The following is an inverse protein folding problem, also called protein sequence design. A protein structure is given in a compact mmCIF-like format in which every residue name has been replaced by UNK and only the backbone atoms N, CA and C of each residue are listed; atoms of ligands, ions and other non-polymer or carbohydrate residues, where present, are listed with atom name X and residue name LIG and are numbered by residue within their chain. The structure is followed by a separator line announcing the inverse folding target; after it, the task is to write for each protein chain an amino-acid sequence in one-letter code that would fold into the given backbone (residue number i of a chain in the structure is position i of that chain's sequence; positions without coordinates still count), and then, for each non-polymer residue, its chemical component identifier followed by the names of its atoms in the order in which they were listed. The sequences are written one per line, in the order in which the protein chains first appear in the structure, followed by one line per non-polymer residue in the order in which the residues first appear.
data_IF_362817058196
#
_entry.id   IF_362817058196
#
_cell.length_a   1.000
_cell.length_b   1.000
_cell.length_c   1.000
_cell.angle_alpha   90.00
_cell.angle_beta   90.00
_cell.angle_gamma   90.00
#
_symmetry.space_group_name_H-M   'P 1'
#
loop_
_entity.id
_entity.type
_entity.pdbx_description
1 polymer ?
#
# COMPACT_ATOMS: atom_id res chain seq x y z
N UNK A 1 56.85 -14.08 39.84
CA UNK A 1 56.14 -13.45 38.68
C UNK A 1 56.76 -14.35 37.41
N UNK A 2 55.84 -15.35 36.50
CA UNK A 2 56.24 -15.49 35.21
C UNK A 2 54.84 -16.39 35.22
N UNK A 3 53.95 -15.41 33.97
CA UNK A 3 52.56 -15.76 33.52
C UNK A 3 52.67 -16.53 32.24
N UNK A 4 52.11 -17.45 31.74
CA UNK A 4 52.25 -17.99 31.05
C UNK A 4 50.79 -19.32 30.50
N UNK A 5 50.15 -19.12 29.09
CA UNK A 5 48.77 -18.93 29.03
C UNK A 5 47.78 -19.98 28.75
N UNK A 6 46.56 -19.80 28.64
CA UNK A 6 45.96 -21.01 28.20
C UNK A 6 44.73 -20.75 27.48
N UNK A 7 45.13 -21.77 26.22
CA UNK A 7 44.84 -21.90 25.32
C UNK A 7 43.49 -21.85 24.88
N UNK A 8 42.88 -20.92 24.39
CA UNK A 8 41.34 -21.07 24.14
C UNK A 8 41.25 -20.75 22.60
N UNK A 9 40.71 -22.51 22.20
CA UNK A 9 40.12 -22.44 21.36
C UNK A 9 38.76 -21.49 20.87
N UNK A 10 38.91 -20.75 20.27
CA UNK A 10 37.71 -20.07 19.71
C UNK A 10 37.38 -20.90 18.74
N UNK A 11 35.86 -21.54 19.07
CA UNK A 11 35.24 -22.35 17.83
C UNK A 11 33.82 -20.89 17.20
N UNK A 12 34.40 -20.51 15.57
CA UNK A 12 33.48 -19.70 15.36
C UNK A 12 32.46 -19.94 14.47
N UNK A 13 31.38 -20.00 15.05
CA UNK A 13 30.28 -20.82 14.84
C UNK A 13 29.44 -19.41 13.43
N UNK A 14 29.95 -19.83 12.49
CA UNK A 14 29.31 -19.02 11.32
C UNK A 14 27.71 -19.25 10.71
N UNK A 15 26.94 -18.30 12.08
CA UNK A 15 25.77 -18.52 11.46
C UNK A 15 25.21 -18.17 10.07
N UNK A 16 25.36 -18.74 9.32
CA UNK A 16 24.68 -18.46 7.70
C UNK A 16 22.69 -17.93 8.18
N UNK A 17 22.22 -16.25 8.76
CA UNK A 17 21.08 -16.42 7.96
C UNK A 17 21.20 -16.41 6.72
N UNK A 18 20.67 -17.55 6.11
CA UNK A 18 19.93 -17.64 5.08
C UNK A 18 18.69 -16.57 5.28
N UNK A 19 18.74 -15.17 4.26
CA UNK A 19 17.65 -14.55 3.67
C UNK A 19 16.38 -15.76 2.87
N UNK A 20 16.20 -15.69 4.11
CA UNK A 20 14.68 -17.14 3.71
C UNK A 20 13.56 -15.77 2.96
N UNK A 21 13.25 -16.54 1.92
CA UNK A 21 12.39 -15.77 0.74
C UNK A 21 10.93 -16.48 1.68
N UNK A 22 10.52 -15.45 2.82
CA UNK A 22 9.52 -15.38 3.72
C UNK A 22 8.10 -15.03 2.62
N UNK A 23 7.30 -15.98 2.38
CA UNK A 23 5.93 -15.56 1.45
C UNK A 23 5.67 -14.96 2.17
N UNK A 24 5.16 -13.47 1.56
CA UNK A 24 4.12 -12.81 2.17
C UNK A 24 2.91 -12.95 2.52
N UNK A 25 2.59 -12.83 4.06
CA UNK A 25 1.20 -13.15 4.33
C UNK A 25 0.71 -11.50 5.36
N UNK A 26 -0.19 -11.76 5.39
CA UNK A 26 -1.72 -10.94 6.16
C UNK A 26 -2.50 -11.13 6.25
N UNK A 27 -2.77 -10.94 7.16
CA UNK A 27 -3.96 -11.29 8.72
C UNK A 27 -5.62 -10.75 8.04
N UNK A 28 -5.15 -9.24 6.87
CA UNK A 28 -6.04 -8.90 6.13
C UNK A 28 -6.63 -9.70 5.43
N UNK A 29 -6.57 -10.43 5.09
CA UNK A 29 -7.03 -11.57 3.78
C UNK A 29 -8.53 -11.86 4.10
N UNK A 30 -9.56 -11.42 3.26
CA UNK A 30 -10.84 -11.64 2.81
C UNK A 30 -11.39 -10.71 2.33
N UNK A 31 -12.70 -10.55 2.49
CA UNK A 31 -13.98 -9.70 2.04
C UNK A 31 -14.60 -8.52 2.62
N UNK A 32 -14.67 -7.40 2.61
CA UNK A 32 -14.70 -6.36 3.48
C UNK A 32 -16.34 -5.47 3.01
N UNK A 33 -17.02 -4.88 3.60
CA UNK A 33 -18.13 -3.80 3.27
C UNK A 33 -18.08 -2.61 3.74
N UNK A 34 -17.80 -1.97 2.79
CA UNK A 34 -17.49 -1.20 2.93
C UNK A 34 -18.70 0.09 3.82
N UNK A 35 -18.30 0.42 4.63
CA UNK A 35 -19.42 1.47 6.07
C UNK A 35 -19.62 2.54 5.70
N UNK A 36 -18.29 3.51 5.07
CA UNK A 36 -18.03 4.44 5.21
C UNK A 36 -17.00 4.82 3.56
N UNK A 37 -16.93 5.94 3.04
CA UNK A 37 -16.49 6.65 1.65
C UNK A 37 -16.59 8.08 1.37
N UNK A 38 -15.40 9.27 2.34
CA UNK A 38 -15.58 10.64 2.38
C UNK A 38 -14.50 10.94 1.17
N UNK A 39 -14.77 11.66 0.64
CA UNK A 39 -13.36 12.42 -0.26
C UNK A 39 -13.49 14.00 -0.12
N UNK A 40 -12.09 14.66 0.28
CA UNK A 40 -11.90 16.05 0.18
C UNK A 40 -10.90 16.48 -0.65
N UNK A 41 -11.69 17.17 -1.63
CA UNK A 41 -10.80 17.54 -2.87
C UNK A 41 -9.97 19.07 -3.07
N UNK A 42 -9.82 19.37 -1.60
CA UNK A 42 -9.13 20.80 -1.09
C UNK A 42 -7.78 20.53 0.30
N UNK A 43 -7.98 19.24 0.86
CA UNK A 43 -7.28 19.12 2.13
C UNK A 43 -6.97 17.65 2.76
N UNK A 44 -6.19 17.47 3.42
CA UNK A 44 -6.22 16.34 3.95
C UNK A 44 -6.31 16.50 5.91
N UNK A 45 -6.13 17.41 5.80
CA UNK A 45 -6.31 17.97 7.56
C UNK A 45 -7.92 17.41 8.23
N UNK A 46 -8.19 17.36 7.23
CA UNK A 46 -9.98 16.34 7.67
C UNK A 46 -10.34 15.83 6.30
N UNK A 47 -11.62 14.82 6.97
CA UNK A 47 -12.24 14.49 5.66
C UNK A 47 -13.46 15.46 5.15
N UNK A 48 -14.03 14.44 4.53
CA UNK A 48 -14.90 15.24 3.31
C UNK A 48 -16.31 15.06 3.21
N UNK A 49 -16.96 15.44 2.56
CA UNK A 49 -18.37 14.45 2.58
C UNK A 49 -18.41 13.43 2.56
N UNK A 50 -19.15 12.42 2.69
CA UNK A 50 -19.37 11.29 2.44
C UNK A 50 -19.82 10.69 0.52
N UNK A 51 -19.30 10.19 -0.07
CA UNK A 51 -19.31 10.10 -1.51
C UNK A 51 -20.07 8.29 -1.64
N UNK A 52 -20.30 7.67 -0.11
CA UNK A 52 -20.34 5.93 -0.70
C UNK A 52 -21.73 6.06 -1.07
N UNK A 53 -22.60 7.00 -1.69
CA UNK A 53 -24.17 6.74 -1.90
C UNK A 53 -23.85 6.89 -3.73
N UNK A 54 -22.63 6.87 -3.94
CA UNK A 54 -22.55 7.63 -5.83
C UNK A 54 -21.46 6.28 -5.99
N UNK A 55 -21.17 5.66 -5.37
CA UNK A 55 -20.27 4.16 -5.39
C UNK A 55 -21.43 3.48 -5.78
N UNK A 56 -20.98 2.07 -6.99
CA UNK A 56 -21.75 0.84 -7.56
C UNK A 56 -20.58 0.04 -6.79
N UNK A 57 -19.72 0.21 -6.53
CA UNK A 57 -18.90 -0.90 -5.54
C UNK A 57 -18.97 -0.59 -4.28
N UNK A 58 -19.52 -1.52 -3.11
CA UNK A 58 -19.77 -1.27 -2.01
C UNK A 58 -18.79 -2.54 -1.62
N UNK A 59 -18.45 -3.28 -1.61
CA UNK A 59 -17.25 -4.09 -1.03
C UNK A 59 -16.12 -4.29 -1.71
N UNK A 60 -14.54 -4.81 -0.65
CA UNK A 60 -13.69 -5.11 -1.71
C UNK A 60 -13.35 -6.63 -1.09
N UNK A 61 -12.35 -7.14 -1.64
CA UNK A 61 -11.50 -8.09 -0.86
C UNK A 61 -10.00 -7.96 -1.20
N UNK A 62 -9.31 -8.54 0.25
CA UNK A 62 -8.39 -8.20 0.45
C UNK A 62 -7.54 -9.63 -0.31
N UNK A 63 -6.18 -9.62 -0.62
CA UNK A 63 -5.54 -10.92 -0.81
C UNK A 63 -3.85 -10.70 -1.37
N UNK A 64 -3.36 -11.45 -0.70
CA UNK A 64 -1.58 -11.36 -1.29
C UNK A 64 -1.78 -11.69 -2.99
N UNK A 65 -0.96 -11.04 -3.23
CA UNK A 65 -0.94 -11.53 -5.06
C UNK A 65 0.96 -10.86 -5.78
N UNK A 66 1.19 -12.17 -6.22
CA UNK A 66 2.42 -12.02 -6.52
C UNK A 66 2.55 -11.52 -8.14
N UNK A 67 3.06 -10.25 -8.25
CA UNK A 67 3.12 -9.57 -9.45
C UNK A 67 4.93 -9.02 -10.23
N UNK A 68 5.38 -9.34 -10.89
CA UNK A 68 6.79 -9.48 -11.55
C UNK A 68 7.74 -9.54 -10.45
N UNK A 69 7.85 -10.72 -9.46
CA UNK A 69 8.88 -11.38 -8.86
C UNK A 69 8.39 -10.12 -7.30
N UNK A 70 7.50 -9.46 -7.26
CA UNK A 70 7.28 -9.06 -6.00
C UNK A 70 5.94 -9.19 -5.45
N UNK A 71 5.74 -9.53 -3.84
CA UNK A 71 4.45 -9.77 -3.60
C UNK A 71 3.59 -8.12 -3.18
N UNK A 72 2.77 -8.54 -2.90
CA UNK A 72 1.50 -7.37 -2.56
C UNK A 72 0.14 -7.62 -2.13
N UNK A 73 0.26 -6.83 -1.04
CA UNK A 73 -1.02 -7.08 -0.64
C UNK A 73 -2.28 -6.12 -1.26
N UNK A 74 -3.50 -6.57 -1.71
CA UNK A 74 -4.26 -6.26 -2.97
C UNK A 74 -5.64 -6.18 -1.82
N UNK A 75 -6.23 -4.97 -2.13
CA UNK A 75 -7.31 -4.60 -1.71
C UNK A 75 -8.04 -4.14 -2.97
N UNK A 76 -8.99 -4.50 -3.70
CA UNK A 76 -9.84 -5.17 -4.90
C UNK A 76 -11.64 -5.27 -4.74
N UNK A 77 -11.87 -3.93 -5.39
CA UNK A 77 -13.45 -3.47 -5.17
C UNK A 77 -14.55 -4.78 -5.81
N UNK A 78 -15.85 -4.57 -5.60
CA UNK A 78 -16.74 -5.19 -5.86
C UNK A 78 -18.27 -4.84 -5.59
N UNK A 79 -19.10 -5.37 -6.47
CA UNK A 79 -20.68 -4.60 -6.15
C UNK A 79 -21.32 -5.65 -5.21
N UNK A 80 -20.71 -6.84 -4.67
CA UNK A 80 -21.36 -7.67 -3.75
C UNK A 80 -20.59 -9.02 -3.12
N UNK A 81 -20.52 -10.04 -1.82
CA UNK A 81 -19.84 -10.62 -1.63
C UNK A 81 -19.89 -11.81 -2.56
N UNK A 82 -20.72 -12.21 -3.71
CA UNK A 82 -20.47 -13.17 -4.42
C UNK A 82 -19.49 -12.86 -5.44
N UNK A 83 -19.69 -11.89 -6.01
CA UNK A 83 -18.41 -10.92 -6.72
C UNK A 83 -17.03 -10.93 -6.06
N UNK A 84 -17.20 -10.71 -4.83
CA UNK A 84 -15.89 -10.80 -4.51
C UNK A 84 -15.45 -12.25 -4.25
N UNK A 85 -16.15 -13.20 -3.94
CA UNK A 85 -15.30 -14.61 -3.44
C UNK A 85 -15.06 -15.21 -4.93
N UNK A 86 -16.23 -14.96 -6.36
CA UNK A 86 -15.63 -15.32 -7.51
C UNK A 86 -14.23 -14.46 -8.30
N UNK A 87 -13.82 -13.27 -7.23
CA UNK A 87 -12.79 -12.77 -8.00
C UNK A 87 -11.67 -12.80 -7.84
N UNK A 88 -11.90 -13.00 -6.17
CA UNK A 88 -10.41 -13.90 -5.03
C UNK A 88 -10.14 -15.00 -5.46
N UNK A 89 -10.97 -15.88 -5.86
CA UNK A 89 -11.01 -17.71 -6.14
C UNK A 89 -9.87 -17.90 -7.47
N UNK A 90 -10.07 -16.61 -8.34
CA UNK A 90 -9.02 -16.97 -9.28
C UNK A 90 -7.97 -16.14 -9.25
N UNK A 91 -6.93 -16.48 -9.80
CA UNK A 91 -5.76 -16.04 -9.51
C UNK A 91 -5.40 -15.07 -11.45
N UNK A 92 -6.07 -15.42 -11.94
CA UNK A 92 -5.62 -15.42 -13.17
C UNK A 92 -6.66 -14.02 -13.69
N UNK A 93 -7.23 -13.89 -12.85
CA UNK A 93 -8.24 -12.12 -13.09
C UNK A 93 -7.51 -11.12 -12.81
N UNK A 94 -6.90 -10.42 -13.65
CA UNK A 94 -6.28 -8.90 -13.29
C UNK A 94 -7.77 -8.22 -13.44
N UNK A 95 -8.11 -7.90 -12.31
CA UNK A 95 -9.31 -7.13 -12.00
C UNK A 95 -8.63 -5.65 -12.17
N UNK A 96 -9.01 -5.14 -12.68
CA UNK A 96 -8.68 -3.47 -12.80
C UNK A 96 -9.73 -2.83 -11.78
N UNK A 97 -8.46 -1.44 -11.26
CA UNK A 97 -9.52 -0.55 -10.04
C UNK A 97 -9.10 -1.57 -8.29
N UNK A 98 -9.34 -1.03 -7.42
CA UNK A 98 -8.48 -0.95 -6.42
C UNK A 98 -7.23 -0.36 -6.13
N UNK A 99 -7.01 -1.00 -4.82
CA UNK A 99 -5.09 -0.59 -4.33
C UNK A 99 -4.21 -1.62 -4.33
N UNK A 100 -3.07 -1.21 -4.12
CA UNK A 100 -2.02 -2.26 -4.01
C UNK A 100 -0.82 -1.75 -3.06
N UNK A 101 -0.33 -2.20 -2.27
CA UNK A 101 0.52 -2.11 -1.36
C UNK A 101 1.68 -3.14 -0.98
N UNK A 102 2.82 -2.91 -1.11
CA UNK A 102 4.10 -3.37 -1.17
C UNK A 102 4.85 -3.64 -0.22
N UNK A 103 4.79 -2.42 0.67
CA UNK A 103 5.47 -2.53 1.97
C UNK A 103 4.48 -2.46 3.19
N UNK A 104 5.12 -2.42 3.91
CA UNK A 104 4.68 -2.69 5.79
C UNK A 104 4.08 -3.62 6.19
N UNK A 105 3.08 -3.80 6.99
CA UNK A 105 3.11 -5.24 8.03
C UNK A 105 1.84 -5.17 8.28
N UNK A 106 1.31 -5.70 8.84
CA UNK A 106 -0.12 -5.78 9.74
C UNK A 106 0.11 -4.93 11.09
N UNK A 107 0.75 -5.05 11.26
CA UNK A 107 1.02 -4.25 12.90
C UNK A 107 1.03 -2.68 12.53
N UNK A 108 2.15 -1.87 11.46
CA UNK A 108 1.93 -0.94 11.47
C UNK A 108 1.41 -0.35 10.32
N UNK A 109 0.69 -0.93 9.73
CA UNK A 109 0.14 -1.08 8.12
C UNK A 109 0.69 -1.11 6.85
N UNK A 110 0.22 -1.45 5.69
CA UNK A 110 0.55 -1.75 4.71
C UNK A 110 0.46 0.07 3.66
N UNK A 111 1.40 -0.04 2.92
CA UNK A 111 1.45 1.26 2.47
C UNK A 111 2.08 1.19 1.16
N UNK A 112 1.73 2.11 -0.05
CA UNK A 112 2.58 2.38 -1.35
C UNK A 112 2.19 3.94 -1.77
N UNK A 113 3.21 4.19 -2.62
CA UNK A 113 3.71 5.40 -3.15
C UNK A 113 3.41 5.49 -4.40
N UNK A 114 2.16 6.31 -5.78
CA UNK A 114 2.48 6.64 -7.17
C UNK A 114 2.71 7.74 -7.68
N UNK A 115 3.46 7.85 -8.69
CA UNK A 115 3.50 9.21 -9.18
C UNK A 115 3.03 9.05 -10.65
N UNK A 116 2.17 10.34 -11.49
CA UNK A 116 1.84 10.14 -12.14
C UNK A 116 2.74 11.81 -12.78
N UNK A 117 3.01 11.50 -14.32
CA UNK A 117 3.65 12.73 -15.21
C UNK A 117 2.65 13.09 -16.18
N UNK A 118 2.97 14.70 -16.23
CA UNK A 118 2.29 15.35 -17.32
C UNK A 118 2.67 15.60 -18.50
N UNK A 119 4.06 15.98 -18.19
CA UNK A 119 5.26 16.87 -19.31
C UNK A 119 6.17 16.33 -19.96
N UNK A 120 6.13 16.49 -21.49
CA UNK A 120 7.26 16.55 -22.14
C UNK A 120 8.35 17.26 -22.22
N UNK A 121 8.60 18.71 -21.60
CA UNK A 121 9.81 19.28 -21.26
C UNK A 121 10.07 19.55 -20.19
N UNK A 122 9.47 18.81 -19.23
CA UNK A 122 9.57 19.66 -17.62
C UNK A 122 8.77 18.14 -16.85
N UNK A 123 8.95 17.58 -15.86
CA UNK A 123 8.59 16.34 -15.11
C UNK A 123 7.76 17.05 -14.01
N UNK A 124 6.08 17.06 -14.56
CA UNK A 124 5.34 17.96 -13.24
C UNK A 124 4.27 16.64 -12.64
N UNK A 125 4.74 16.22 -11.28
CA UNK A 125 3.58 15.44 -11.30
C UNK A 125 2.80 15.40 -9.93
N UNK A 126 1.52 14.50 -9.48
CA UNK A 126 1.36 13.90 -8.48
C UNK A 126 1.85 12.92 -7.58
N UNK A 127 1.75 13.15 -5.82
CA UNK A 127 2.92 11.79 -5.50
C UNK A 127 1.08 11.51 -4.67
N UNK A 128 0.82 10.39 -4.98
CA UNK A 128 -0.29 10.16 -3.89
C UNK A 128 0.04 8.56 -3.32
N UNK A 129 0.04 8.47 -1.72
CA UNK A 129 0.08 7.71 -0.51
C UNK A 129 -1.07 7.33 -0.24
N UNK A 130 -0.83 5.51 -0.66
CA UNK A 130 -1.73 5.18 0.09
C UNK A 130 -1.42 4.22 1.43
N UNK A 131 -2.13 4.11 2.13
CA UNK A 131 -2.51 3.18 3.62
C UNK A 131 -3.64 2.50 3.25
N UNK A 132 -3.49 0.94 4.13
CA UNK A 132 -4.10 0.00 4.64
C UNK A 132 -3.81 -0.38 6.16
N UNK A 133 -4.57 0.25 7.20
CA UNK A 133 -4.75 -0.09 8.56
C UNK A 133 -5.77 -0.95 8.96
N UNK A 134 -5.63 -1.66 10.15
CA UNK A 134 -6.98 -1.66 11.04
C UNK A 134 -6.91 -1.37 12.12
N UNK A 135 -7.83 -0.19 12.27
CA UNK A 135 -7.83 0.50 13.72
C UNK A 135 -8.59 -0.31 14.84
N UNK A 136 -9.32 -1.42 14.50
CA UNK A 136 -9.77 -2.16 15.40
C UNK A 136 -10.06 -3.82 14.56
N UNK A 137 -10.37 -4.82 15.60
CA UNK A 137 -10.48 -5.75 15.30
C UNK A 137 -11.82 -5.83 14.46
N UNK A 138 -11.48 -6.50 13.00
CA UNK A 138 -12.46 -6.84 11.59
C UNK A 138 -13.03 -5.23 11.18
N UNK A 139 -12.45 -4.34 11.01
CA UNK A 139 -12.35 -3.25 10.27
C UNK A 139 -10.96 -2.57 9.88
N UNK A 140 -11.23 -2.37 8.61
CA UNK A 140 -9.83 -1.93 7.71
C UNK A 140 -10.31 -0.36 7.37
N UNK A 141 -9.33 0.26 7.14
CA UNK A 141 -8.81 1.55 6.91
C UNK A 141 -8.60 2.00 5.35
N UNK A 142 -9.10 2.23 4.53
CA UNK A 142 -8.04 2.55 2.95
C UNK A 142 -8.06 4.23 3.16
N UNK A 143 -6.88 4.47 3.28
CA UNK A 143 -6.15 6.53 3.42
C UNK A 143 -5.56 6.30 1.94
N UNK A 144 -6.47 7.64 0.66
CA UNK A 144 -5.21 8.10 -0.19
C UNK A 144 -5.01 9.76 0.21
N UNK A 145 -4.17 10.00 0.00
CA UNK A 145 -3.91 11.36 0.11
C UNK A 145 -2.90 11.40 -1.13
N UNK A 146 -3.65 12.69 -1.62
CA UNK A 146 -2.87 13.78 -2.98
C UNK A 146 -1.83 14.80 -2.59
N UNK A 147 -1.07 14.67 -2.88
CA UNK A 147 -0.09 16.09 -2.82
C UNK A 147 0.39 17.00 -4.28
N UNK A 148 0.05 18.20 -4.09
CA UNK A 148 0.05 18.91 -5.28
C UNK A 148 1.54 18.57 -6.03
N UNK A 149 1.11 18.22 -7.16
CA UNK A 149 2.52 18.23 -8.09
C UNK A 149 3.65 19.39 -8.00
N UNK A 150 4.98 19.47 -8.17
CA UNK A 150 5.79 20.27 -8.57
C UNK A 150 6.52 19.91 -9.44
N UNK A 151 6.94 21.10 -10.41
CA UNK A 151 8.07 20.89 -11.56
C UNK A 151 9.43 20.25 -11.04
N UNK A 152 9.91 19.18 -11.22
CA UNK A 152 11.21 18.68 -11.11
C UNK A 152 11.90 18.86 -12.85
N UNK A 153 13.04 18.61 -13.02
CA UNK A 153 13.98 18.43 -13.82
C UNK A 153 14.05 17.18 -14.72
N UNK A 154 14.00 16.84 -15.72
CA UNK A 154 13.88 15.67 -16.36
C UNK A 154 15.51 15.21 -16.65
N UNK A 155 15.32 14.13 -15.74
CA UNK A 155 16.67 13.29 -15.63
C UNK A 155 17.29 12.88 -17.20
N UNK A 156 18.54 11.94 -17.28
CA UNK A 156 18.79 11.56 -18.90
C UNK A 156 17.90 10.34 -18.89
N UNK A 157 17.15 9.82 -18.76
CA UNK A 157 16.50 8.47 -18.52
C UNK A 157 14.58 9.01 -18.34
N UNK A 158 14.56 10.06 -18.41
CA UNK A 158 12.98 11.19 -18.12
C UNK A 158 12.60 11.08 -16.85
N UNK A 159 11.62 11.32 -16.49
CA UNK A 159 11.03 11.67 -15.01
C UNK A 159 11.43 10.28 -13.70
N UNK A 160 12.49 11.12 -13.13
CA UNK A 160 12.97 10.22 -12.02
C UNK A 160 11.51 9.80 -10.66
N UNK A 161 11.33 8.71 -10.70
CA UNK A 161 10.35 9.11 -9.25
C UNK A 161 11.08 9.45 -7.64
N UNK A 162 12.28 9.27 -7.59
CA UNK A 162 12.81 9.61 -6.44
C UNK A 162 13.10 10.99 -6.37
N UNK A 163 13.09 11.71 -7.31
CA UNK A 163 13.30 13.19 -7.69
C UNK A 163 11.80 13.83 -7.14
N UNK A 164 10.97 13.09 -7.89
CA UNK A 164 9.23 13.13 -8.19
C UNK A 164 8.87 13.52 -6.57
N UNK A 165 9.21 11.91 -6.11
CA UNK A 165 8.74 12.09 -4.24
C UNK A 165 9.61 12.71 -3.25
N UNK A 166 10.35 13.03 -3.49
CA UNK A 166 10.97 14.44 -3.16
C UNK A 166 10.68 15.53 -3.35
N UNK A 167 10.38 15.87 -4.87
CA UNK A 167 10.15 17.41 -4.89
C UNK A 167 8.24 17.84 -4.25
N UNK A 168 7.80 16.45 -4.67
CA UNK A 168 6.49 16.42 -3.90
C UNK A 168 6.08 16.39 -1.80
N UNK A 169 7.14 15.69 -1.50
CA UNK A 169 7.53 15.90 -0.41
C UNK A 169 7.23 17.62 0.64
N UNK A 170 6.73 17.80 1.61
CA UNK A 170 6.50 18.75 2.11
C UNK A 170 5.74 19.41 1.16
N UNK A 171 4.73 19.35 0.48
CA UNK A 171 4.12 19.99 -0.49
C UNK A 171 2.54 19.91 0.37
N UNK A 172 1.90 21.02 -0.08
CA UNK A 172 0.23 20.79 0.38
C UNK A 172 -0.60 19.16 -0.27
N UNK A 173 -1.12 19.15 1.03
CA UNK A 173 -1.99 17.84 0.56
C UNK A 173 -3.24 18.48 -0.06
N UNK A 174 -3.68 18.15 -1.73
CA UNK A 174 -4.34 18.40 -2.27
C UNK A 174 -5.85 17.57 -2.38
N UNK A 175 -5.76 16.10 -2.16
CA UNK A 175 -7.07 15.69 -2.04
C UNK A 175 -7.04 14.21 -0.90
N UNK A 176 -7.67 14.05 -0.01
CA UNK A 176 -7.97 13.24 0.83
C UNK A 176 -9.56 12.33 0.37
N UNK A 177 -8.74 11.00 0.49
CA UNK A 177 -10.11 9.61 0.72
C UNK A 177 -10.02 8.92 1.32
N UNK A 178 -10.69 9.02 2.09
CA UNK A 178 -10.66 8.18 3.34
C UNK A 178 -11.87 6.37 3.06
N UNK A 179 -11.86 5.34 3.53
CA UNK A 179 -12.62 4.54 3.19
C UNK A 179 -12.53 3.47 4.21
N UNK A 180 -13.68 3.45 5.44
CA UNK A 180 -13.67 2.39 6.18
C UNK A 180 -14.56 1.25 5.81
N UNK A 181 -13.96 0.06 6.01
CA UNK A 181 -14.50 -1.48 5.81
C UNK A 181 -14.78 -2.22 7.39
N UNK A 182 -15.87 -3.47 7.05
CA UNK A 182 -16.05 -4.28 8.05
C UNK A 182 -16.14 -5.65 7.25
N UNK A 183 -15.24 -6.53 8.40
CA UNK A 183 -14.94 -7.89 7.69
C UNK A 183 -16.46 -8.29 7.72
N UNK A 184 -16.67 -9.13 6.90
CA UNK A 184 -17.97 -9.98 5.74
C UNK A 184 -17.57 -11.07 5.65
N UNK A 185 -16.30 -11.85 5.68
CA UNK A 185 -16.03 -13.65 5.41
C UNK A 185 -14.72 -13.27 4.76
N UNK A 186 -14.45 -15.04 5.29
CA UNK A 186 -13.37 -15.35 4.59
C UNK A 186 -13.27 -15.33 2.87
N UNK A 187 -12.33 -15.15 2.29
CA UNK A 187 -11.83 -15.87 0.75
C UNK A 187 -11.72 -17.18 0.40
#
# INVERSE_FOLDING_TARGET
MRVSPILALLLSAVSFTGCGDEELSTGFEGVYSIETWTENNGSCDSEGPSVLAQQSQTMFFVRVEEFLFSSHVRAQLCTDLSTCRTRSADPAIVVTGGWSFPDGSDADGWTSSTFSNEAVDACTGTLDRYSLTSPSDGVLEIRIETRAGVEFPLGPDGCDPELAEAAAEGQPCTYLEMITAKFSGSI
#
